data_IF_375861738613
#
_entry.id   IF_375861738613
#
_cell.length_a   1.000
_cell.length_b   1.000
_cell.length_c   1.000
_cell.angle_alpha   90.00
_cell.angle_beta   90.00
_cell.angle_gamma   90.00
#
_symmetry.space_group_name_H-M   'P 1'
#
loop_
_entity.id
_entity.type
_entity.pdbx_description
1 polymer ?
#
# COMPACT_ATOMS: atom_id res chain seq x y z
N UNK A 1 22.82 10.11 6.22
CA UNK A 1 22.33 10.14 4.64
C UNK A 1 22.28 11.99 4.75
N UNK A 2 22.35 12.93 5.63
CA UNK A 2 22.02 13.82 5.03
C UNK A 2 24.26 14.53 4.56
N UNK A 3 24.53 14.23 5.27
CA UNK A 3 26.19 14.53 4.95
C UNK A 3 26.55 13.95 3.64
N UNK A 4 25.96 12.59 3.24
CA UNK A 4 26.07 11.95 1.93
C UNK A 4 25.26 12.94 0.76
N UNK A 5 24.02 13.61 0.76
CA UNK A 5 23.31 14.10 0.04
C UNK A 5 24.16 15.76 0.02
N UNK A 6 25.08 16.76 1.38
CA UNK A 6 25.11 17.60 0.49
C UNK A 6 26.71 17.37 0.03
N UNK A 7 27.02 16.02 0.04
CA UNK A 7 28.34 15.96 -0.94
C UNK A 7 28.45 15.50 -2.11
N UNK A 8 27.17 15.32 -2.47
CA UNK A 8 26.71 15.09 -4.22
C UNK A 8 27.13 16.46 -5.18
N UNK A 9 27.52 16.33 -6.09
CA UNK A 9 27.93 17.10 -7.19
C UNK A 9 27.08 16.59 -8.12
N UNK A 10 27.18 17.81 -9.34
CA UNK A 10 26.55 17.57 -10.42
C UNK A 10 27.07 16.79 -11.56
N UNK A 11 28.12 16.27 -10.92
CA UNK A 11 29.17 15.66 -12.20
C UNK A 11 28.45 14.04 -11.52
N UNK A 12 28.58 13.68 -10.66
CA UNK A 12 28.07 12.21 -9.87
C UNK A 12 26.74 12.21 -10.39
N UNK A 13 25.77 13.23 -10.63
CA UNK A 13 24.54 13.11 -10.98
C UNK A 13 24.64 12.59 -12.72
N UNK A 14 25.31 13.59 -13.12
CA UNK A 14 25.60 13.33 -14.61
C UNK A 14 26.56 11.80 -15.20
N UNK A 15 27.02 11.47 -14.28
CA UNK A 15 27.72 10.18 -14.24
C UNK A 15 26.82 8.94 -13.90
N UNK A 16 26.02 8.86 -12.72
CA UNK A 16 24.65 8.43 -12.77
C UNK A 16 23.89 7.81 -13.88
N UNK A 17 23.60 8.91 -14.44
CA UNK A 17 22.67 9.37 -15.29
C UNK A 17 23.21 8.74 -16.91
N UNK A 18 24.68 9.15 -16.68
CA UNK A 18 24.91 8.54 -18.08
C UNK A 18 25.39 6.97 -18.17
N UNK A 19 25.50 6.10 -16.83
CA UNK A 19 25.66 5.25 -16.54
C UNK A 19 24.68 3.97 -16.29
N UNK A 20 23.61 4.50 -15.73
CA UNK A 20 22.39 3.84 -14.99
C UNK A 20 20.89 4.01 -16.02
N UNK A 21 20.69 5.17 -16.92
CA UNK A 21 19.89 5.12 -17.67
C UNK A 21 20.13 4.85 -19.04
N UNK A 22 19.17 4.18 -19.44
CA UNK A 22 19.48 3.73 -20.93
C UNK A 22 18.48 2.99 -21.50
N UNK A 23 18.74 2.24 -22.50
CA UNK A 23 17.43 1.09 -23.44
C UNK A 23 17.61 -0.46 -23.03
N UNK A 24 18.23 -0.06 -22.01
CA UNK A 24 18.74 -1.90 -21.85
C UNK A 24 17.52 -2.88 -21.13
N UNK A 25 16.97 -2.30 -19.90
CA UNK A 25 15.47 -2.71 -19.93
C UNK A 25 14.61 -2.04 -19.42
N UNK A 26 13.46 -1.72 -19.64
CA UNK A 26 12.15 -0.68 -19.51
C UNK A 26 10.78 -1.02 -19.97
N UNK A 27 10.15 -0.46 -19.77
CA UNK A 27 8.62 -0.48 -20.29
C UNK A 27 8.08 0.71 -20.13
N UNK A 28 7.43 0.37 -21.77
CA UNK A 28 6.49 1.88 -22.25
C UNK A 28 5.37 1.59 -22.31
N UNK A 29 4.23 2.05 -21.73
CA UNK A 29 3.00 1.90 -21.82
C UNK A 29 2.26 3.34 -21.95
N UNK A 30 1.16 3.14 -23.60
CA UNK A 30 1.04 4.14 -23.69
C UNK A 30 -0.99 4.23 -23.62
N UNK A 31 -1.07 5.32 -23.54
CA UNK A 31 -2.85 4.91 -23.79
C UNK A 31 -3.54 6.09 -24.35
N UNK A 32 -4.73 6.09 -25.55
CA UNK A 32 -5.01 7.53 -26.22
C UNK A 32 -5.61 6.94 -27.18
N UNK A 33 -5.67 7.71 -28.41
CA UNK A 33 -6.18 7.32 -29.61
C UNK A 33 -4.79 7.71 -30.65
N UNK A 34 -4.33 6.46 -30.70
CA UNK A 34 -2.75 6.16 -31.63
C UNK A 34 -3.16 4.68 -32.18
N UNK A 35 -2.42 4.72 -33.40
CA UNK A 35 -1.78 3.17 -33.80
C UNK A 35 -0.55 3.23 -33.54
N UNK A 36 -0.23 2.06 -33.22
CA UNK A 36 0.95 1.30 -32.88
C UNK A 36 1.95 1.33 -33.93
N UNK A 37 1.35 1.26 -35.35
CA UNK A 37 2.56 1.48 -36.83
C UNK A 37 3.00 3.40 -36.57
N UNK A 38 1.88 3.90 -35.95
CA UNK A 38 2.67 5.63 -36.10
C UNK A 38 3.16 6.32 -35.12
N UNK A 39 3.27 5.80 -33.62
CA UNK A 39 3.67 5.94 -32.28
C UNK A 39 5.34 5.12 -32.67
N UNK A 40 5.54 3.58 -33.01
CA UNK A 40 6.90 2.78 -32.74
C UNK A 40 8.00 3.69 -33.50
N UNK A 41 8.02 4.40 -34.42
CA UNK A 41 8.93 5.21 -35.10
C UNK A 41 9.68 5.99 -34.27
N UNK A 42 8.36 7.05 -33.92
CA UNK A 42 8.97 8.01 -32.85
C UNK A 42 9.38 7.66 -31.64
N UNK A 43 9.22 6.06 -30.81
CA UNK A 43 9.13 5.83 -29.82
C UNK A 43 10.46 5.27 -29.98
N UNK A 44 10.77 4.20 -30.92
CA UNK A 44 12.06 3.86 -31.49
C UNK A 44 13.13 4.82 -31.71
N UNK A 45 13.38 5.79 -32.07
CA UNK A 45 13.97 6.98 -32.67
C UNK A 45 14.12 7.76 -31.24
N UNK A 46 13.27 7.95 -30.44
CA UNK A 46 13.74 8.38 -28.87
C UNK A 46 14.61 7.45 -28.26
N UNK A 47 14.30 6.16 -28.29
CA UNK A 47 15.29 5.51 -26.96
C UNK A 47 16.39 4.86 -27.48
N UNK A 48 16.31 4.93 -28.80
CA UNK A 48 17.77 3.93 -29.64
C UNK A 48 18.83 5.42 -29.33
N UNK A 49 19.02 6.70 -28.77
CA UNK A 49 19.96 7.50 -28.19
C UNK A 49 20.39 6.98 -26.95
N UNK A 50 19.41 6.85 -26.28
CA UNK A 50 19.68 5.91 -24.36
C UNK A 50 20.46 4.91 -24.78
N UNK A 51 21.54 4.90 -24.39
CA UNK A 51 22.32 3.00 -24.44
C UNK A 51 23.31 3.17 -23.09
N UNK A 52 22.64 2.50 -22.23
CA UNK A 52 23.03 2.20 -21.12
C UNK A 52 24.31 0.86 -21.06
N UNK A 53 25.52 1.30 -19.77
CA UNK A 53 26.61 0.71 -19.87
C UNK A 53 26.52 -0.32 -18.90
N UNK A 54 25.43 -0.24 -18.24
CA UNK A 54 25.38 -0.96 -16.35
C UNK A 54 24.12 -2.34 -17.16
N UNK A 55 24.32 -3.91 -17.02
CA UNK A 55 23.40 -4.38 -17.31
C UNK A 55 22.24 -4.48 -15.62
N UNK A 56 20.71 -4.64 -16.11
CA UNK A 56 20.21 -4.20 -15.38
C UNK A 56 20.06 -5.30 -14.37
N UNK A 57 19.86 -5.05 -12.90
CA UNK A 57 19.91 -5.94 -11.95
C UNK A 57 18.89 -5.24 -10.66
N UNK A 58 17.88 -6.28 -11.12
CA UNK A 58 16.19 -6.09 -10.11
C UNK A 58 17.24 -6.12 -8.66
N UNK A 59 16.65 -5.43 -7.66
CA UNK A 59 17.05 -5.34 -6.46
C UNK A 59 15.68 -5.85 -5.73
N UNK A 60 15.84 -6.78 -4.90
CA UNK A 60 14.80 -7.94 -4.46
C UNK A 60 14.68 -6.75 -2.98
N UNK A 61 12.97 -7.30 -2.34
CA UNK A 61 13.11 -6.74 -1.04
C UNK A 61 13.07 -7.90 0.00
N UNK A 62 13.88 -7.59 0.79
CA UNK A 62 14.10 -8.28 2.40
C UNK A 62 12.82 -8.97 2.92
N UNK A 63 12.71 -10.29 2.98
CA UNK A 63 11.77 -10.60 4.41
C UNK A 63 12.66 -10.59 5.77
N UNK A 64 11.73 -10.10 6.37
CA UNK A 64 11.71 -10.36 7.79
C UNK A 64 10.71 -10.96 8.77
N UNK A 65 10.34 -12.12 8.82
CA UNK A 65 9.60 -13.27 9.08
C UNK A 65 9.35 -12.66 10.76
N UNK A 66 10.66 -12.85 11.22
CA UNK A 66 10.94 -12.56 13.00
C UNK A 66 10.74 -11.64 13.50
N UNK A 67 10.74 -10.35 12.66
CA UNK A 67 10.54 -9.33 13.66
C UNK A 67 9.37 -9.53 14.86
N UNK A 68 10.04 -9.24 15.88
CA UNK A 68 8.83 -8.83 17.21
C UNK A 68 8.02 -7.95 17.05
N UNK A 69 7.03 -7.54 17.39
CA UNK A 69 6.22 -6.37 17.23
C UNK A 69 7.02 -5.51 18.70
N UNK A 70 6.96 -4.56 18.45
CA UNK A 70 7.60 -3.58 19.42
C UNK A 70 6.71 -2.27 19.31
N UNK A 71 6.76 -1.23 20.23
CA UNK A 71 5.87 0.19 20.24
C UNK A 71 7.60 0.91 20.62
N UNK A 72 7.59 1.88 19.55
CA UNK A 72 8.58 3.38 19.95
C UNK A 72 7.94 4.78 19.75
N UNK A 73 8.11 5.62 20.85
CA UNK A 73 7.92 6.83 20.55
C UNK A 73 8.62 7.99 20.57
N UNK A 74 8.87 8.60 19.52
CA UNK A 74 9.68 9.85 19.02
C UNK A 74 9.51 10.95 19.07
N UNK A 75 10.12 11.46 20.44
CA UNK A 75 9.43 13.15 20.54
C UNK A 75 10.00 13.83 19.57
N UNK A 76 9.07 14.55 19.08
CA UNK A 76 9.44 15.74 17.91
C UNK A 76 8.97 16.80 18.36
N UNK A 77 9.62 18.18 19.35
CA UNK A 77 9.50 19.17 19.74
C UNK A 77 9.06 20.39 18.75
N UNK A 78 7.69 20.87 19.38
CA UNK A 78 7.46 22.12 18.55
C UNK A 78 6.70 21.36 17.52
N UNK A 79 5.97 20.31 17.51
CA UNK A 79 5.19 20.03 15.96
C UNK A 79 3.68 19.06 16.60
N UNK A 80 2.90 20.50 15.97
CA UNK A 80 1.64 20.75 15.94
C UNK A 80 0.47 19.07 16.26
N UNK A 81 0.91 18.23 15.46
CA UNK A 81 0.30 16.97 14.70
C UNK A 81 1.39 16.00 15.24
N UNK A 82 1.00 14.41 15.90
CA UNK A 82 1.31 13.72 16.26
C UNK A 82 1.28 12.59 14.84
N UNK A 83 1.91 11.60 14.97
CA UNK A 83 2.41 11.06 13.53
C UNK A 83 1.74 9.42 14.11
N UNK A 84 0.68 8.69 14.16
CA UNK A 84 0.85 6.73 14.24
C UNK A 84 1.07 6.31 13.31
N UNK A 85 2.07 5.32 13.19
CA UNK A 85 2.25 4.28 11.96
C UNK A 85 2.83 2.73 12.43
N UNK A 86 1.89 1.97 12.11
CA UNK A 86 2.18 0.54 12.19
C UNK A 86 2.19 -0.42 11.69
N UNK A 87 3.03 -1.22 11.62
CA UNK A 87 2.85 -2.29 10.06
C UNK A 87 4.09 -3.75 10.50
N UNK A 88 3.18 -4.79 10.21
CA UNK A 88 4.12 -5.86 9.86
C UNK A 88 4.06 -6.18 8.55
N UNK A 89 5.27 -7.61 8.50
CA UNK A 89 5.25 -8.67 7.02
C UNK A 89 4.34 -9.65 6.92
N UNK A 90 3.71 -9.69 5.88
CA UNK A 90 2.36 -10.96 6.11
C UNK A 90 2.99 -11.68 4.94
N UNK A 91 3.00 -13.40 5.19
CA UNK A 91 3.18 -14.20 4.09
C UNK A 91 2.02 -14.78 3.61
N UNK A 92 1.97 -13.49 2.71
CA UNK A 92 0.68 -13.47 1.58
C UNK A 92 0.95 -12.56 0.51
N UNK A 93 1.26 -13.11 -0.32
CA UNK A 93 1.43 -12.52 -1.85
C UNK A 93 0.07 -12.48 -2.65
N UNK A 94 0.56 -11.53 -3.57
CA UNK A 94 -0.71 -11.70 -4.43
C UNK A 94 -1.24 -12.60 -5.14
N UNK A 95 -0.61 -13.80 -5.15
CA UNK A 95 -1.25 -14.54 -5.82
C UNK A 95 -1.52 -15.83 -4.65
N UNK A 96 -1.63 -15.58 -3.83
CA UNK A 96 -1.86 -16.37 -2.60
C UNK A 96 -3.19 -16.27 -2.43
N UNK A 97 -3.92 -17.29 -2.18
CA UNK A 97 -5.48 -17.93 -2.21
C UNK A 97 -6.52 -16.56 -0.85
N UNK A 98 -5.58 -16.45 0.03
CA UNK A 98 -5.92 -15.66 1.08
C UNK A 98 -6.33 -14.27 0.61
N UNK A 99 -5.57 -13.69 -0.46
CA UNK A 99 -5.04 -12.48 -0.90
C UNK A 99 -6.26 -11.21 -0.93
N UNK A 100 -7.13 -12.17 -1.60
CA UNK A 100 -8.90 -11.51 -1.63
C UNK A 100 -9.77 -11.18 -0.22
N UNK A 101 -9.33 -12.12 0.31
CA UNK A 101 -9.86 -11.77 1.87
C UNK A 101 -8.97 -11.02 2.71
N UNK A 102 -8.28 -11.29 2.32
CA UNK A 102 -6.96 -9.59 3.66
C UNK A 102 -7.48 -8.21 2.41
N UNK A 103 -7.80 -8.35 1.33
CA UNK A 103 -7.79 -6.72 0.62
C UNK A 103 -9.40 -6.51 1.09
N UNK A 104 -10.48 -7.51 1.04
CA UNK A 104 -11.59 -6.94 1.93
C UNK A 104 -11.15 -7.04 3.17
N UNK A 105 -11.38 -7.75 4.55
CA UNK A 105 -10.92 -7.52 5.41
C UNK A 105 -10.14 -6.24 5.83
N UNK A 106 -9.17 -5.46 4.72
CA UNK A 106 -8.10 -4.29 4.89
C UNK A 106 -9.48 -3.07 4.49
N UNK A 107 -10.23 -3.31 3.67
CA UNK A 107 -11.33 -2.54 3.00
C UNK A 107 -12.16 -1.94 4.55
N UNK A 108 -12.41 -3.17 5.03
CA UNK A 108 -13.79 -2.86 5.84
C UNK A 108 -12.77 -2.00 7.35
N UNK A 109 -11.52 -2.77 7.84
CA UNK A 109 -11.05 -2.29 8.47
C UNK A 109 -10.47 -0.66 8.64
N UNK A 110 -9.90 -0.54 7.88
CA UNK A 110 -9.35 1.20 7.40
C UNK A 110 -9.09 1.40 5.84
N UNK A 111 -9.25 0.51 4.72
CA UNK A 111 -9.04 0.98 3.33
C UNK A 111 -10.42 1.59 2.90
N UNK A 112 -11.34 1.41 3.57
CA UNK A 112 -13.09 2.08 3.00
C UNK A 112 -12.89 3.16 3.08
N UNK A 113 -11.96 4.28 3.59
CA UNK A 113 -12.32 5.99 3.63
C UNK A 113 -13.32 5.92 4.84
N UNK A 114 -14.05 6.68 4.69
CA UNK A 114 -14.86 7.37 5.87
C UNK A 114 -15.69 6.28 6.25
N UNK A 115 -15.71 5.32 5.51
CA UNK A 115 -16.72 4.18 5.71
C UNK A 115 -16.09 2.96 6.38
N UNK A 116 -15.04 2.81 6.50
CA UNK A 116 -14.07 1.88 7.48
C UNK A 116 -14.41 2.09 8.75
N UNK A 117 -14.07 0.85 9.82
CA UNK A 117 -14.15 0.94 10.98
C UNK A 117 -13.38 2.25 11.72
N UNK A 118 -12.26 1.72 11.44
CA UNK A 118 -10.81 2.72 11.73
C UNK A 118 -11.61 4.62 11.80
N UNK A 119 -12.23 4.35 10.27
CA UNK A 119 -12.81 6.01 10.33
C UNK A 119 -13.89 6.22 11.16
N UNK A 120 -14.79 5.38 11.58
CA UNK A 120 -15.73 5.58 11.87
C UNK A 120 -15.59 5.78 13.61
N UNK A 121 -14.80 4.53 13.98
CA UNK A 121 -14.29 4.73 15.20
C UNK A 121 -13.22 6.32 15.81
N UNK A 122 -12.39 6.08 15.01
CA UNK A 122 -11.14 7.07 15.78
C UNK A 122 -11.45 8.71 15.29
N UNK A 123 -12.14 8.88 14.19
CA UNK A 123 -12.35 10.26 13.29
C UNK A 123 -13.85 10.33 13.80
N UNK A 124 -15.03 9.64 13.60
CA UNK A 124 -16.28 10.22 13.60
C UNK A 124 -16.75 10.28 15.17
N UNK A 125 -16.61 9.07 15.84
CA UNK A 125 -17.35 8.88 17.02
C UNK A 125 -16.22 9.67 18.21
N UNK A 126 -14.64 9.62 17.57
CA UNK A 126 -14.17 9.73 19.37
C UNK A 126 -13.56 11.14 18.78
N UNK A 127 -13.47 11.60 17.46
CA UNK A 127 -12.59 13.06 17.17
C UNK A 127 -11.48 12.93 17.81
N UNK A 128 -10.48 11.50 17.51
CA UNK A 128 -9.16 11.85 18.04
C UNK A 128 -8.52 11.83 17.10
N UNK A 129 -8.87 12.03 15.30
CA UNK A 129 -7.95 11.97 14.32
C UNK A 129 -9.02 12.21 13.25
N UNK A 130 -8.26 13.41 12.37
CA UNK A 130 -8.68 13.42 10.99
C UNK A 130 -8.38 12.81 9.74
N UNK A 131 -7.07 12.20 10.38
CA UNK A 131 -6.85 11.19 8.79
C UNK A 131 -6.58 9.70 9.47
N UNK A 132 -6.92 8.63 9.43
CA UNK A 132 -6.46 7.30 9.98
C UNK A 132 -6.95 6.13 8.48
N UNK A 133 -6.39 5.71 8.22
CA UNK A 133 -6.36 4.45 7.82
C UNK A 133 -5.49 3.09 7.41
N UNK A 134 -5.60 2.08 7.38
CA UNK A 134 -5.33 1.00 6.69
C UNK A 134 -5.07 0.64 5.54
N UNK A 135 -3.60 0.08 4.93
CA UNK A 135 -3.28 -0.71 3.87
C UNK A 135 -2.51 -1.66 4.21
N UNK A 136 -3.10 -2.77 3.20
CA UNK A 136 -2.82 -4.01 2.41
C UNK A 136 -1.97 -4.04 1.49
N UNK A 137 -0.56 -4.49 1.36
CA UNK A 137 0.20 -4.19 -0.06
C UNK A 137 0.98 -5.11 0.16
N UNK A 138 1.23 -5.85 -1.48
CA UNK A 138 2.08 -6.82 -1.49
C UNK A 138 3.18 -6.74 -2.33
N UNK A 139 4.21 -7.59 -2.13
CA UNK A 139 5.92 -7.57 -2.79
C UNK A 139 5.77 -7.68 -4.01
N UNK A 140 6.26 -7.49 -5.30
CA UNK A 140 5.93 -7.74 -6.89
C UNK A 140 6.10 -9.06 -7.29
N UNK A 141 7.42 -9.64 -6.28
CA UNK A 141 7.66 -11.12 -6.58
C UNK A 141 8.04 -11.95 -5.52
N UNK A 142 7.37 -11.58 -4.62
CA UNK A 142 7.37 -11.99 -3.29
C UNK A 142 5.85 -12.77 -2.95
N UNK A 143 5.64 -13.96 -2.61
CA UNK A 143 4.79 -14.77 -2.00
C UNK A 143 4.18 -13.50 -0.44
N UNK A 144 4.78 -12.83 -0.57
CA UNK A 144 4.82 -11.39 0.74
C UNK A 144 3.94 -10.30 0.66
N UNK A 145 3.61 -9.76 2.02
CA UNK A 145 2.92 -8.16 2.03
C UNK A 145 3.06 -7.90 3.04
N UNK A 146 2.49 -6.32 3.10
CA UNK A 146 2.63 -5.42 4.40
C UNK A 146 1.20 -5.35 4.67
N UNK A 147 0.90 -5.46 5.66
CA UNK A 147 -0.32 -4.51 6.68
C UNK A 147 0.27 -3.63 7.18
N UNK A 148 -0.60 -2.45 6.98
CA UNK A 148 0.37 -1.33 7.67
C UNK A 148 -1.40 -0.46 8.40
N UNK A 149 -1.14 0.51 9.20
CA UNK A 149 -2.22 1.49 9.78
C UNK A 149 -1.28 2.64 9.67
N UNK A 150 -2.13 3.99 9.96
CA UNK A 150 -1.86 5.43 9.49
C UNK A 150 -2.36 5.99 10.59
N UNK A 151 -2.16 6.76 11.40
CA UNK A 151 -2.80 7.68 12.28
C UNK A 151 -2.54 9.48 12.22
N UNK A 152 -2.80 10.58 11.85
CA UNK A 152 -2.71 11.77 12.41
C UNK A 152 -3.23 12.43 13.24
N UNK A 153 -2.94 12.72 14.07
CA UNK A 153 -3.79 13.24 15.42
C UNK A 153 -3.17 14.70 16.69
N UNK A 154 -3.54 15.22 17.45
CA UNK A 154 -2.99 16.01 18.35
C UNK A 154 -2.24 15.38 18.82
N UNK A 155 -1.10 15.94 19.65
CA UNK A 155 -0.01 15.01 20.49
C UNK A 155 -0.73 14.41 21.73
N UNK A 156 -2.00 15.27 22.23
CA UNK A 156 -2.50 14.32 23.61
C UNK A 156 -3.47 13.44 23.66
N UNK A 157 -3.79 13.07 21.88
CA UNK A 157 -4.66 12.23 22.01
C UNK A 157 -3.60 11.16 21.26
N UNK A 158 -2.91 11.24 21.48
CA UNK A 158 -1.70 9.94 20.73
C UNK A 158 -1.94 8.35 21.38
N UNK A 159 -1.94 8.38 22.75
CA UNK A 159 -2.15 7.48 23.52
C UNK A 159 -3.47 6.46 23.35
N UNK A 160 -4.69 7.50 23.24
CA UNK A 160 -6.17 7.27 22.55
C UNK A 160 -6.36 6.45 21.26
N UNK A 161 -5.38 7.14 20.71
CA UNK A 161 -5.28 6.45 18.97
C UNK A 161 -4.67 5.60 18.85
N UNK A 162 -3.55 5.26 19.60
CA UNK A 162 -3.25 4.17 19.60
C UNK A 162 -3.99 2.81 20.45
N UNK A 163 -4.69 3.23 21.15
CA UNK A 163 -5.46 2.34 22.22
C UNK A 163 -6.71 1.76 20.83
N UNK A 164 -7.10 2.85 20.50
CA UNK A 164 -8.49 3.34 19.46
C UNK A 164 -8.13 2.13 18.24
N UNK A 165 -7.28 2.30 17.66
CA UNK A 165 -6.69 1.18 16.37
C UNK A 165 -6.30 -0.18 16.77
N UNK A 166 -6.11 -0.17 17.89
CA UNK A 166 -5.59 -1.79 18.43
C UNK A 166 -6.62 -2.53 18.83
N UNK A 167 -7.78 -1.51 19.47
CA UNK A 167 -9.01 -2.23 19.71
C UNK A 167 -9.62 -2.62 18.86
N UNK A 168 -9.84 -1.57 17.77
CA UNK A 168 -10.57 -2.07 16.43
C UNK A 168 -9.93 -3.06 15.41
N UNK A 169 -8.63 -3.39 15.62
CA UNK A 169 -8.11 -4.90 15.32
C UNK A 169 -8.61 -6.12 16.07
N UNK A 170 -8.30 -5.72 17.08
CA UNK A 170 -9.04 -7.19 17.92
C UNK A 170 -10.25 -7.16 17.57
N UNK A 171 -11.22 -6.34 17.88
CA UNK A 171 -12.72 -6.89 18.05
C UNK A 171 -12.60 -7.35 15.99
N UNK A 172 -12.28 -6.81 15.32
CA UNK A 172 -12.29 -7.69 13.96
C UNK A 172 -11.53 -8.88 14.14
N UNK A 173 -10.50 -9.20 14.51
CA UNK A 173 -10.24 -11.01 14.70
C UNK A 173 -10.97 -11.00 15.42
N UNK A 174 -12.03 -10.76 16.72
CA UNK A 174 -12.11 -11.60 17.69
C UNK A 174 -14.10 -11.73 17.28
N UNK A 175 -14.19 -10.93 16.46
CA UNK A 175 -16.34 -11.08 16.42
C UNK A 175 -16.44 -11.29 15.15
N UNK A 176 -15.40 -10.57 14.24
CA UNK A 176 -15.00 -10.63 12.76
C UNK A 176 -16.40 -9.38 12.03
N UNK A 177 -15.99 -10.15 11.21
CA UNK A 177 -16.96 -8.93 9.98
C UNK A 177 -18.48 -9.16 10.04
N UNK A 178 -19.76 -8.62 9.67
CA UNK A 178 -21.14 -8.74 9.37
C UNK A 178 -21.03 -9.41 7.73
N UNK A 179 -21.87 -9.77 7.35
CA UNK A 179 -23.16 -10.03 5.98
C UNK A 179 -22.47 -8.85 5.43
N UNK A 180 -23.31 -7.37 6.22
CA UNK A 180 -23.69 -6.14 5.26
C UNK A 180 -22.33 -5.25 5.06
N UNK A 181 -21.13 -5.71 6.20
CA UNK A 181 -19.91 -5.03 6.09
C UNK A 181 -19.13 -5.84 4.56
N UNK A 182 -19.29 -7.14 4.69
CA UNK A 182 -18.79 -7.62 3.23
C UNK A 182 -19.72 -7.18 2.09
N UNK A 183 -20.56 -7.29 1.96
CA UNK A 183 -21.70 -6.53 0.88
C UNK A 183 -21.03 -5.24 0.48
N UNK A 184 -20.99 -4.47 1.69
CA UNK A 184 -20.35 -2.75 1.36
C UNK A 184 -19.40 -2.98 0.41
N UNK A 185 -18.02 -3.52 1.34
CA UNK A 185 -16.72 -4.01 0.79
C UNK A 185 -16.71 -4.25 -0.79
N UNK A 186 -17.34 -5.43 -0.97
CA UNK A 186 -17.25 -5.88 -2.30
C UNK A 186 -17.73 -4.78 -3.56
N UNK A 187 -19.21 -4.35 -3.37
CA UNK A 187 -19.84 -2.90 -4.03
C UNK A 187 -18.62 -1.76 -4.01
N UNK A 188 -18.03 -1.40 -2.91
CA UNK A 188 -16.95 -0.36 -3.07
C UNK A 188 -15.96 -0.90 -3.49
N UNK A 189 -15.16 -1.95 -3.41
CA UNK A 189 -14.27 -2.24 -4.49
C UNK A 189 -14.38 -2.41 -5.55
N UNK A 190 -15.50 -2.90 -6.42
CA UNK A 190 -15.88 -2.95 -7.61
C UNK A 190 -16.21 -1.90 -8.19
N UNK A 191 -16.47 -1.11 -8.04
CA UNK A 191 -16.94 0.41 -8.26
C UNK A 191 -16.08 0.84 -8.57
N UNK A 192 -14.75 1.15 -7.24
CA UNK A 192 -13.47 1.71 -7.05
C UNK A 192 -13.11 1.57 -8.42
N UNK A 193 -12.79 0.05 -8.58
CA UNK A 193 -11.93 -0.52 -9.98
C UNK A 193 -12.75 0.20 -10.99
N UNK A 194 -14.20 -0.19 -11.21
CA UNK A 194 -14.63 0.31 -12.35
C UNK A 194 -14.41 2.02 -12.51
N UNK A 195 -14.58 2.93 -11.50
CA UNK A 195 -14.01 4.27 -11.76
C UNK A 195 -12.18 4.37 -12.29
N UNK A 196 -11.75 3.63 -11.71
CA UNK A 196 -10.07 3.69 -11.98
C UNK A 196 -10.27 3.60 -13.73
N UNK A 197 -10.84 2.18 -13.83
CA UNK A 197 -10.57 2.30 -15.37
C UNK A 197 -11.00 3.22 -16.48
N UNK A 198 -12.15 3.76 -16.32
CA UNK A 198 -13.01 4.94 -17.27
C UNK A 198 -12.21 5.66 -17.28
N UNK A 199 -10.54 6.14 -16.78
CA UNK A 199 -9.66 7.14 -17.42
C UNK A 199 -8.52 6.56 -17.84
N UNK A 200 -8.03 7.16 -18.66
CA UNK A 200 -6.82 6.93 -19.47
C UNK A 200 -5.42 6.89 -18.07
N UNK A 201 -5.83 8.30 -17.19
CA UNK A 201 -4.61 7.90 -16.20
C UNK A 201 -5.34 6.35 -15.30
N UNK A 202 -6.09 6.00 -15.44
CA UNK A 202 -6.35 4.94 -14.03
C UNK A 202 -5.75 3.82 -15.18
N UNK A 203 -6.29 3.72 -16.40
CA UNK A 203 -6.01 2.63 -17.23
C UNK A 203 -4.39 2.65 -17.33
N UNK A 204 -3.48 3.71 -17.19
CA UNK A 204 -2.20 3.66 -17.20
C UNK A 204 -1.36 3.00 -16.16
N UNK A 205 -2.25 3.13 -15.15
CA UNK A 205 -1.83 3.05 -14.17
C UNK A 205 -1.97 1.57 -13.82
N UNK A 206 -3.38 1.14 -13.97
CA UNK A 206 -3.18 -0.43 -13.80
C UNK A 206 -2.36 -1.10 -15.02
N UNK A 207 -2.10 -0.76 -16.10
CA UNK A 207 -1.35 -1.38 -17.40
C UNK A 207 0.47 -1.56 -16.68
N UNK A 208 0.70 -0.19 -16.28
CA UNK A 208 1.77 -0.02 -15.68
C UNK A 208 2.26 -0.90 -14.60
N UNK A 209 1.36 -1.19 -13.51
CA UNK A 209 1.21 -2.05 -12.52
C UNK A 209 1.66 -3.27 -12.63
N UNK A 210 0.63 -3.73 -14.07
CA UNK A 210 0.27 -5.21 -14.32
C UNK A 210 2.29 -6.01 -15.16
N UNK A 211 2.40 -4.48 -16.44
CA UNK A 211 3.66 -4.83 -16.66
C UNK A 211 5.06 -5.42 -15.89
N UNK A 212 4.99 -3.93 -14.58
CA UNK A 212 6.05 -4.08 -13.81
C UNK A 212 5.72 -5.57 -13.01
N UNK A 213 5.08 -5.95 -12.74
CA UNK A 213 4.92 -7.41 -11.67
C UNK A 213 4.57 -8.81 -13.04
N UNK A 214 4.49 -7.99 -14.36
CA UNK A 214 5.25 -9.37 -15.48
C UNK A 214 3.68 -10.30 -15.45
N UNK A 215 2.26 -9.53 -15.26
CA UNK A 215 0.92 -9.68 -15.48
C UNK A 215 0.16 -9.27 -16.64
N UNK A 216 -0.73 -10.00 -16.99
CA UNK A 216 -1.89 -9.53 -17.38
C UNK A 216 -2.89 -9.38 -17.15
N UNK A 217 -4.07 -8.62 -17.60
CA UNK A 217 -5.11 -7.75 -17.44
C UNK A 217 -6.52 -8.93 -16.68
N UNK A 218 -5.92 -10.20 -17.51
CA UNK A 218 -6.79 -11.57 -16.60
C UNK A 218 -6.93 -11.74 -15.08
N UNK A 219 -5.28 -11.20 -14.55
CA UNK A 219 -5.06 -11.39 -13.21
C UNK A 219 -6.07 -9.96 -12.32
N UNK A 220 -6.29 -9.37 -12.72
CA UNK A 220 -7.66 -8.15 -12.26
C UNK A 220 -8.88 -9.40 -12.39
N UNK A 221 -9.13 -9.28 -13.36
CA UNK A 221 -10.46 -10.36 -13.93
C UNK A 221 -10.58 -11.07 -12.64
N UNK A 222 -9.72 -12.78 -12.50
CA UNK A 222 -9.68 -13.50 -11.69
C UNK A 222 -9.53 -12.76 -9.75
N UNK A 223 -8.68 -11.99 -9.35
CA UNK A 223 -9.04 -11.45 -8.54
C UNK A 223 -10.64 -10.54 -8.02
N UNK A 224 -11.31 -10.27 -9.40
CA UNK A 224 -12.78 -9.61 -8.90
C UNK A 224 -13.14 -10.51 -8.64
N UNK A 225 -13.14 -11.80 -9.32
CA UNK A 225 -13.97 -12.97 -9.15
C UNK A 225 -13.90 -13.43 -8.13
N UNK A 226 -12.72 -13.88 -7.46
CA UNK A 226 -12.40 -13.98 -6.02
C UNK A 226 -12.99 -13.25 -5.14
N UNK A 227 -12.95 -12.23 -4.98
CA UNK A 227 -13.37 -11.32 -4.07
C UNK A 227 -15.17 -11.27 -4.03
N UNK A 228 -15.54 -11.11 -5.64
CA UNK A 228 -17.42 -11.71 -4.85
C UNK A 228 -17.69 -12.76 -4.80
N UNK A 229 -16.67 -14.07 -4.54
CA UNK A 229 -17.22 -15.29 -4.00
C UNK A 229 -16.82 -15.86 -2.79
N UNK A 230 -16.06 -14.22 -2.16
CA UNK A 230 -15.87 -15.20 -0.66
C UNK A 230 -17.34 -14.62 -0.08
N UNK A 231 -17.02 -15.19 1.32
CA UNK A 231 -17.90 -15.43 2.35
C UNK A 231 -17.44 -14.83 3.84
N UNK A 232 -18.40 -14.87 4.66
CA UNK A 232 -18.10 -14.32 5.92
C UNK A 232 -16.72 -14.29 6.73
N UNK A 233 -16.86 -15.84 6.72
CA UNK A 233 -16.29 -17.01 7.79
C UNK A 233 -14.80 -16.85 6.69
N UNK A 234 -14.77 -16.77 5.49
CA UNK A 234 -13.09 -16.56 4.70
C UNK A 234 -12.54 -15.51 5.13
N UNK A 235 -13.56 -14.02 5.41
CA UNK A 235 -12.41 -13.26 5.48
C UNK A 235 -12.36 -13.01 6.89
N UNK A 236 -12.93 -13.24 7.63
CA UNK A 236 -13.11 -13.84 9.22
C UNK A 236 -11.69 -14.52 9.51
N UNK A 237 -11.75 -15.57 9.00
CA UNK A 237 -10.42 -16.41 8.76
C UNK A 237 -9.29 -16.02 8.55
N UNK A 238 -9.03 -15.26 7.25
CA UNK A 238 -8.11 -14.32 7.01
C UNK A 238 -7.74 -13.48 8.05
N UNK A 239 -8.36 -12.59 8.23
CA UNK A 239 -8.28 -11.17 9.23
C UNK A 239 -7.40 -12.35 10.59
N UNK A 240 -8.11 -12.84 11.45
CA UNK A 240 -7.48 -13.88 12.75
C UNK A 240 -6.21 -14.47 12.39
N UNK A 241 -6.11 -14.90 10.84
CA UNK A 241 -4.72 -15.81 10.91
C UNK A 241 -3.72 -14.63 10.54
N UNK A 242 -3.84 -13.46 9.97
CA UNK A 242 -2.85 -12.59 9.48
C UNK A 242 -2.34 -11.10 9.76
N UNK A 243 -3.93 -10.26 10.41
CA UNK A 243 -3.69 -9.44 11.31
C UNK A 243 -3.38 -9.40 12.81
N UNK A 244 -2.32 -9.56 12.79
CA UNK A 244 -1.83 -9.75 14.13
C UNK A 244 -1.02 -8.54 15.17
N UNK A 245 -2.22 -8.10 16.00
CA UNK A 245 -1.67 -6.83 16.49
C UNK A 245 0.20 -7.03 17.50
N UNK A 246 -0.01 -8.03 17.99
CA UNK A 246 1.21 -8.61 18.38
C UNK A 246 2.57 -8.24 17.66
N UNK A 247 2.68 -8.27 16.47
CA UNK A 247 3.43 -8.34 15.35
C UNK A 247 3.77 -7.35 15.03
N UNK A 248 2.99 -6.24 15.35
CA UNK A 248 2.93 -4.53 14.74
C UNK A 248 4.10 -3.97 15.33
N UNK A 249 4.75 -3.60 14.53
CA UNK A 249 6.27 -2.53 14.93
C UNK A 249 5.64 -1.31 15.02
N UNK A 250 4.71 -0.87 15.99
CA UNK A 250 4.21 0.38 16.21
C UNK A 250 5.31 1.77 16.59
N UNK A 251 5.28 2.99 15.53
CA UNK A 251 6.40 4.05 15.95
C UNK A 251 4.62 5.63 15.95
N UNK A 252 5.07 5.75 17.22
CA UNK A 252 4.33 7.21 17.47
C UNK A 252 5.77 8.60 17.61
N UNK A 253 5.44 9.27 16.75
CA UNK A 253 6.09 10.94 16.81
C UNK A 253 5.52 12.00 17.07
N UNK A 254 5.78 12.81 17.81
CA UNK A 254 4.93 14.13 17.78
C UNK A 254 5.55 14.71 19.16
N UNK A 255 5.04 16.17 19.92
CA UNK A 255 5.70 16.81 20.57
C UNK A 255 4.74 16.42 22.45
N UNK A 256 4.79 15.13 22.78
CA UNK A 256 4.27 14.56 23.93
C UNK A 256 4.63 15.42 24.92
N UNK A 257 5.34 15.90 25.43
CA UNK A 257 5.84 17.24 26.41
C UNK A 257 4.74 18.51 26.22
N UNK A 258 4.46 18.88 25.09
CA UNK A 258 3.13 19.80 24.77
C UNK A 258 2.39 19.99 25.86
N UNK A 259 1.78 20.92 26.66
CA UNK A 259 0.78 21.00 27.46
C UNK A 259 -0.36 21.68 27.03
#
# INVERSE_FOLDING_TARGET
QIVRLKSIKLDDIKELYATQIGNGSGELIVVGDFTAAELLPTVTKAIAKLATKVEYVRVDSSAFPDVKGRHESILTPGKKNAFYIAAHQVPVGRMNKDYAALIVANQILGGGSLSSRLADRVRQKDGLSYGVASMYRTYTFKDLGRFMMYAISNPANSDKVVAAIREEVDLLRKDGITAAELKKAKEAIMQSNAVSRATDGGMLGLLNSLTAQQRDIQTTKDLEIAIQALSVEQVNAAARKYMLPEKLIVITAGDFEAK
#
